data_IF_088806820981
#
_entry.id   IF_088806820981
#
_cell.length_a   1.000
_cell.length_b   1.000
_cell.length_c   1.000
_cell.angle_alpha   90.00
_cell.angle_beta   90.00
_cell.angle_gamma   90.00
#
_symmetry.space_group_name_H-M   'P 1'
#
loop_
_entity.id
_entity.type
_entity.pdbx_description
1 polymer ?
#
# COMPACT_ATOMS: atom_id res chain seq x y z
N UNK A 1 -2.40 -5.33 -23.39
CA UNK A 1 -3.56 -6.51 -23.32
C UNK A 1 -4.82 -5.38 -23.42
N UNK A 2 -5.83 -5.87 -23.61
CA UNK A 2 -7.37 -4.91 -23.72
C UNK A 2 -8.23 -5.45 -22.72
N UNK A 3 -8.50 -5.05 -22.21
CA UNK A 3 -9.46 -5.39 -21.14
C UNK A 3 -10.78 -4.49 -21.08
N UNK A 4 -11.98 -5.28 -20.85
CA UNK A 4 -13.17 -4.68 -20.89
C UNK A 4 -13.56 -4.76 -19.77
N UNK A 5 -14.64 -3.59 -19.06
CA UNK A 5 -15.14 -3.05 -18.17
C UNK A 5 -16.61 -3.87 -18.13
N UNK A 6 -16.70 -4.02 -17.05
CA UNK A 6 -18.16 -4.64 -16.31
C UNK A 6 -19.12 -4.27 -15.33
N UNK A 7 -20.44 -3.94 -16.23
CA UNK A 7 -21.02 -3.53 -14.76
C UNK A 7 -21.27 -4.25 -13.45
N UNK A 8 -20.97 -3.71 -12.51
CA UNK A 8 -21.39 -4.57 -11.42
C UNK A 8 -22.14 -3.13 -10.49
N UNK A 9 -23.78 -4.38 -10.73
CA UNK A 9 -24.57 -3.31 -9.35
C UNK A 9 -24.45 -1.37 -9.97
N UNK A 10 -24.41 -0.17 -9.55
CA UNK A 10 -24.45 0.79 -9.79
C UNK A 10 -22.89 1.23 -10.28
N UNK A 11 -22.12 0.46 -9.94
CA UNK A 11 -20.08 0.25 -10.49
C UNK A 11 -19.95 0.10 -11.86
N UNK A 12 -18.60 0.15 -11.93
CA UNK A 12 -17.83 -0.08 -13.49
C UNK A 12 -16.46 -1.02 -12.26
N UNK A 13 -16.26 -2.24 -12.70
CA UNK A 13 -15.69 -3.00 -12.64
C UNK A 13 -14.15 -3.09 -14.30
N UNK A 14 -13.27 -3.10 -13.50
CA UNK A 14 -11.96 -3.46 -14.78
C UNK A 14 -11.67 -4.50 -14.00
N UNK A 15 -11.90 -5.52 -14.69
CA UNK A 15 -11.25 -7.00 -15.18
C UNK A 15 -9.49 -7.23 -14.61
N UNK A 16 -8.71 -7.43 -13.61
CA UNK A 16 -7.37 -7.73 -13.43
C UNK A 16 -7.09 -9.19 -14.09
N UNK A 17 -6.09 -9.31 -14.63
CA UNK A 17 -6.08 -10.59 -15.76
C UNK A 17 -4.85 -11.43 -14.27
N UNK A 18 -4.96 -12.89 -14.60
CA UNK A 18 -4.22 -13.44 -13.05
C UNK A 18 -2.68 -13.25 -13.41
N UNK A 19 -2.50 -12.96 -14.61
CA UNK A 19 -1.22 -12.72 -14.79
C UNK A 19 -0.32 -11.34 -13.85
N UNK A 20 -0.92 -10.81 -13.35
CA UNK A 20 -0.75 -9.20 -12.29
C UNK A 20 -0.50 -9.87 -10.79
N UNK A 21 -0.84 -11.39 -10.69
CA UNK A 21 -0.68 -11.28 -9.15
C UNK A 21 -1.67 -10.72 -8.27
N UNK A 22 -2.65 -10.38 -8.48
CA UNK A 22 -3.51 -9.69 -7.41
C UNK A 22 -4.41 -10.51 -6.67
N UNK A 23 -4.22 -10.90 -5.09
CA UNK A 23 -5.05 -11.40 -4.52
C UNK A 23 -6.47 -10.73 -4.48
N UNK A 24 -7.29 -11.70 -4.11
CA UNK A 24 -8.94 -10.94 -3.89
C UNK A 24 -8.86 -10.21 -2.74
N UNK A 25 -9.78 -9.72 -2.26
CA UNK A 25 -9.86 -8.84 -1.40
C UNK A 25 -8.74 -7.27 -1.24
N UNK A 26 -7.46 -7.41 -2.40
CA UNK A 26 -6.92 -6.74 -2.33
C UNK A 26 -7.41 -5.23 -2.43
N UNK A 27 -6.82 -4.26 -1.69
CA UNK A 27 -6.79 -3.07 -1.73
C UNK A 27 -6.04 -1.84 -2.83
N UNK A 28 -6.49 -1.27 -3.16
CA UNK A 28 -5.99 0.42 -4.00
C UNK A 28 -6.69 1.41 -3.89
N UNK A 29 -5.36 2.32 -3.79
CA UNK A 29 -6.00 3.81 -4.01
C UNK A 29 -5.93 4.16 -5.91
N UNK A 30 -7.55 4.69 -6.18
CA UNK A 30 -7.42 4.49 -7.57
C UNK A 30 -7.49 6.30 -7.71
N UNK A 31 -6.36 6.62 -8.00
CA UNK A 31 -5.90 8.22 -8.59
C UNK A 31 -6.21 8.46 -10.83
N UNK A 32 -7.00 9.34 -10.73
CA UNK A 32 -7.09 9.81 -11.80
C UNK A 32 -6.00 10.83 -12.37
N UNK A 33 -5.32 10.29 -13.49
CA UNK A 33 -3.92 11.69 -13.64
C UNK A 33 -4.92 12.43 -14.57
N UNK A 34 -4.06 13.61 -15.36
CA UNK A 34 -4.54 14.35 -15.93
C UNK A 34 -4.58 13.74 -17.27
N UNK A 35 -3.71 12.96 -17.93
CA UNK A 35 -3.88 12.67 -19.18
C UNK A 35 -4.82 11.50 -19.49
N UNK A 36 -5.53 11.51 -17.99
CA UNK A 36 -6.75 10.21 -18.18
C UNK A 36 -6.56 8.85 -17.92
N UNK A 37 -4.85 8.87 -17.38
CA UNK A 37 -4.59 7.11 -16.89
C UNK A 37 -5.57 7.01 -15.62
N UNK A 38 -5.80 6.00 -15.14
CA UNK A 38 -6.67 5.19 -14.46
C UNK A 38 -5.27 4.43 -13.71
N UNK A 39 -4.99 5.34 -11.98
CA UNK A 39 -3.16 4.60 -11.29
C UNK A 39 -4.21 3.70 -10.33
N UNK A 40 -4.00 2.40 -10.05
CA UNK A 40 -4.41 1.61 -8.86
C UNK A 40 -3.03 1.72 -7.88
N UNK A 41 -3.09 2.06 -7.04
CA UNK A 41 -1.46 1.90 -6.02
C UNK A 41 -2.03 0.91 -4.84
N UNK A 42 -1.26 0.13 -4.83
CA UNK A 42 -1.79 -0.72 -3.43
C UNK A 42 -1.94 0.44 -2.28
N UNK A 43 -3.18 -0.08 -1.63
CA UNK A 43 -3.16 0.61 -0.30
C UNK A 43 -2.66 -0.28 0.86
N UNK A 44 -1.26 0.44 0.90
CA UNK A 44 -0.18 -0.08 2.24
C UNK A 44 -0.93 0.37 3.59
N UNK A 45 -1.90 0.05 4.37
CA UNK A 45 -2.12 0.15 5.84
C UNK A 45 -1.25 0.33 6.68
N UNK A 46 -0.63 2.03 6.98
CA UNK A 46 0.22 2.05 8.00
C UNK A 46 0.02 1.33 9.54
N UNK A 47 1.12 0.45 10.10
CA UNK A 47 0.69 -0.09 11.17
C UNK A 47 1.03 0.91 12.02
N UNK A 48 1.20 1.80 12.14
CA UNK A 48 1.51 2.90 12.94
C UNK A 48 0.12 4.13 13.43
N UNK A 49 -0.46 4.14 12.08
CA UNK A 49 -1.65 5.05 11.76
C UNK A 49 -2.70 4.25 12.74
N UNK A 50 -2.70 3.13 13.37
CA UNK A 50 -3.57 2.93 14.60
C UNK A 50 -3.18 3.48 16.24
N UNK A 51 -1.82 3.75 16.16
CA UNK A 51 -1.17 4.25 17.32
C UNK A 51 -0.58 5.95 17.33
N UNK A 52 -0.73 6.47 16.81
CA UNK A 52 0.17 8.01 15.75
C UNK A 52 1.34 7.90 17.73
N UNK A 53 0.48 7.90 18.86
CA UNK A 53 1.47 8.48 19.65
C UNK A 53 2.55 7.52 20.24
N UNK A 54 2.08 6.57 19.48
CA UNK A 54 3.54 5.36 19.82
C UNK A 54 4.79 5.51 19.73
N UNK A 55 5.77 5.62 20.89
CA UNK A 55 6.96 6.04 20.45
C UNK A 55 7.61 4.90 20.56
N UNK A 56 8.08 4.11 19.32
CA UNK A 56 8.56 3.21 18.59
C UNK A 56 10.00 2.87 19.39
N UNK A 57 10.76 4.42 19.59
CA UNK A 57 12.03 4.49 19.37
C UNK A 57 12.24 4.14 21.42
N UNK A 58 11.13 4.98 22.32
CA UNK A 58 10.87 4.17 23.78
C UNK A 58 10.62 2.61 23.90
N UNK A 59 9.82 2.25 23.06
CA UNK A 59 10.27 0.90 23.39
C UNK A 59 10.92 0.09 22.85
N UNK A 60 12.00 0.44 21.88
CA UNK A 60 13.09 -0.11 21.30
C UNK A 60 14.00 0.27 22.14
N UNK A 61 14.18 1.33 23.35
CA UNK A 61 15.10 1.40 24.92
C UNK A 61 14.88 0.57 25.68
N UNK A 62 13.52 0.32 25.87
CA UNK A 62 12.76 -0.41 27.27
C UNK A 62 13.17 -2.17 27.18
N UNK A 63 13.21 -2.18 25.13
CA UNK A 63 13.54 -4.06 24.89
C UNK A 63 14.93 -4.05 25.57
N UNK A 64 15.91 -3.25 25.23
CA UNK A 64 17.39 -3.32 25.29
C UNK A 64 17.85 -3.65 23.95
N UNK A 65 16.44 -3.66 23.01
CA UNK A 65 17.08 -3.81 21.79
C UNK A 65 18.89 -3.24 21.09
N UNK A 66 19.63 -3.62 20.85
CA UNK A 66 20.61 -2.72 20.28
C UNK A 66 20.35 -2.30 19.15
N UNK A 67 20.32 -0.95 18.91
CA UNK A 67 20.34 -0.42 17.66
C UNK A 67 22.17 -0.47 16.75
N UNK A 68 21.97 -0.79 15.75
CA UNK A 68 22.83 -1.00 14.88
C UNK A 68 23.79 0.03 14.47
N UNK A 69 22.82 1.70 14.43
CA UNK A 69 23.55 2.49 14.19
C UNK A 69 24.09 2.95 12.41
N UNK A 70 23.60 1.86 11.96
CA UNK A 70 24.49 2.16 10.65
C UNK A 70 23.26 2.11 9.37
N UNK A 71 22.47 3.46 9.21
CA UNK A 71 21.58 3.57 8.25
C UNK A 71 22.29 2.77 6.83
N UNK A 72 21.43 1.82 6.27
CA UNK A 72 21.64 0.89 5.07
C UNK A 72 21.07 1.29 3.88
N UNK A 73 20.69 2.45 4.25
CA UNK A 73 19.98 3.36 2.73
C UNK A 73 19.02 2.80 2.32
N UNK A 74 18.21 1.83 2.86
CA UNK A 74 16.87 1.35 2.73
C UNK A 74 15.89 1.10 3.44
N UNK A 75 15.52 2.80 4.39
CA UNK A 75 15.13 2.85 5.25
C UNK A 75 13.55 3.81 4.78
N UNK A 76 13.99 4.44 3.76
CA UNK A 76 13.33 5.45 2.69
C UNK A 76 12.39 3.97 2.13
N UNK A 77 11.35 3.26 2.04
CA UNK A 77 10.57 2.71 1.15
C UNK A 77 9.48 3.28 1.79
N UNK A 78 8.58 4.17 1.03
CA UNK A 78 7.40 4.58 0.87
C UNK A 78 6.42 3.98 -0.28
#
# INVERSE_FOLDING_TARGET
>A
MIVKTKKYGNSIMIPIPKGFGVSQGAEFIAVQDDDGAISFIPAHHNIFEQNPEYNVRAALQEMAIPDNGNNTGKEDIW
#
